data_IF_498541876831
#
_entry.id   IF_498541876831
#
_cell.length_a   1.000
_cell.length_b   1.000
_cell.length_c   1.000
_cell.angle_alpha   90.00
_cell.angle_beta   90.00
_cell.angle_gamma   90.00
#
_symmetry.space_group_name_H-M   'P 1'
#
loop_
_entity.id
_entity.type
_entity.pdbx_description
1 polymer ?
#
# COMPACT_ATOMS: atom_id res chain seq x y z
N UNK A 1 -22.00 0.94 10.39
CA UNK A 1 -21.05 1.67 10.84
C UNK A 1 -19.69 1.48 9.88
N UNK A 2 -19.16 2.96 9.29
CA UNK A 2 -18.05 2.80 7.84
C UNK A 2 -17.04 1.66 8.33
N UNK A 3 -16.72 0.87 7.55
CA UNK A 3 -15.38 -0.25 7.73
C UNK A 3 -14.58 0.25 7.42
N UNK A 4 -14.48 1.86 6.58
CA UNK A 4 -13.29 2.01 6.22
C UNK A 4 -13.87 3.77 5.77
N UNK A 5 -12.04 4.30 5.70
CA UNK A 5 -12.21 5.54 5.78
C UNK A 5 -11.46 6.04 4.62
N UNK A 6 -11.59 6.90 3.67
CA UNK A 6 -11.26 7.35 2.11
C UNK A 6 -10.02 8.83 2.22
N UNK A 7 -9.18 8.32 2.22
CA UNK A 7 -8.13 9.70 2.25
C UNK A 7 -8.56 10.67 1.51
N UNK A 8 -8.84 12.12 1.43
CA UNK A 8 -9.31 12.59 0.79
C UNK A 8 -8.45 13.28 -0.47
N UNK A 9 -7.28 12.99 -0.29
CA UNK A 9 -6.12 13.76 -1.93
C UNK A 9 -6.71 12.39 -2.39
N UNK A 10 -6.88 11.03 -2.68
CA UNK A 10 -7.60 10.24 -3.34
C UNK A 10 -8.84 10.16 -4.28
N UNK A 11 -9.96 11.51 -3.26
CA UNK A 11 -11.26 11.69 -4.21
C UNK A 11 -10.51 11.87 -5.14
N UNK A 12 -11.70 11.72 -6.14
CA UNK A 12 -11.22 11.97 -7.70
C UNK A 12 -10.30 11.32 -8.57
N UNK A 13 -9.68 10.54 -7.65
CA UNK A 13 -8.63 9.88 -8.54
C UNK A 13 -8.67 8.51 -9.30
N UNK A 14 -7.91 8.10 -9.85
CA UNK A 14 -8.14 6.76 -10.69
C UNK A 14 -7.73 5.06 -9.57
N UNK A 15 -7.10 5.73 -8.49
CA UNK A 15 -7.32 4.86 -7.53
C UNK A 15 -8.19 4.78 -6.15
N UNK A 16 -8.50 3.24 -5.63
CA UNK A 16 -8.98 3.40 -5.10
C UNK A 16 -8.26 2.58 -3.46
N UNK A 17 -8.06 3.72 -2.46
CA UNK A 17 -7.50 3.57 -1.60
C UNK A 17 -8.64 3.83 -0.17
N UNK A 18 -7.63 3.47 1.02
CA UNK A 18 -8.82 3.25 2.06
C UNK A 18 -7.67 2.75 3.06
N UNK A 19 -8.22 3.34 4.61
CA UNK A 19 -7.82 2.83 5.52
C UNK A 19 -8.88 1.77 6.61
N UNK A 20 -8.86 0.60 6.95
CA UNK A 20 -10.14 0.37 7.95
C UNK A 20 -9.79 0.50 9.15
N UNK A 21 -11.10 0.46 9.62
CA UNK A 21 -11.15 1.20 10.98
C UNK A 21 -11.41 -0.29 11.93
N UNK A 22 -11.24 0.18 13.10
CA UNK A 22 -11.33 -0.99 14.51
C UNK A 22 -12.00 -2.20 14.09
N UNK A 23 -13.45 -2.06 14.03
CA UNK A 23 -14.48 -2.91 13.40
C UNK A 23 -13.98 -4.02 12.30
N UNK A 24 -13.03 -3.80 11.67
CA UNK A 24 -12.69 -4.48 10.51
C UNK A 24 -11.03 -4.94 11.20
N UNK A 25 -11.30 -6.15 12.11
CA UNK A 25 -9.73 -6.57 12.18
C UNK A 25 -9.61 -7.54 11.60
N UNK A 26 -10.13 -8.08 10.70
CA UNK A 26 -10.06 -9.37 9.82
C UNK A 26 -9.89 -8.75 8.11
N UNK A 27 -9.13 -8.53 7.29
CA UNK A 27 -9.54 -8.56 6.15
C UNK A 27 -10.60 -9.16 5.55
N UNK A 28 -10.68 -10.29 5.92
CA UNK A 28 -12.08 -11.24 5.38
C UNK A 28 -13.33 -10.40 5.75
N UNK A 29 -13.22 -9.69 6.52
CA UNK A 29 -14.27 -8.86 6.82
C UNK A 29 -14.61 -7.89 6.22
N UNK A 30 -14.02 -7.36 6.09
CA UNK A 30 -13.91 -6.37 4.87
C UNK A 30 -14.58 -6.71 3.41
N UNK A 31 -13.65 -7.80 2.99
CA UNK A 31 -13.62 -8.46 1.71
C UNK A 31 -15.02 -8.64 1.35
N UNK A 32 -15.74 -9.70 2.12
CA UNK A 32 -17.68 -9.64 2.20
C UNK A 32 -18.44 -8.46 1.69
N UNK A 33 -18.23 -7.36 2.07
CA UNK A 33 -18.90 -6.13 1.49
C UNK A 33 -17.74 -5.27 0.77
N UNK A 34 -16.66 -5.40 0.34
CA UNK A 34 -15.92 -4.26 -0.44
C UNK A 34 -16.50 -4.46 -2.43
N UNK A 35 -16.63 -5.83 -2.58
CA UNK A 35 -16.55 -6.45 -4.19
C UNK A 35 -15.30 -6.94 -4.52
N UNK A 36 -13.65 -6.59 -3.23
CA UNK A 36 -12.88 -7.47 -4.18
C UNK A 36 -12.65 -8.97 -3.64
N UNK A 37 -12.03 -10.35 -4.49
CA UNK A 37 -11.94 -11.55 -3.70
C UNK A 37 -10.33 -11.48 -2.82
N UNK A 38 -10.51 -12.73 -2.37
CA UNK A 38 -9.15 -12.69 -0.94
C UNK A 38 -7.88 -12.83 -2.49
N UNK A 39 -7.90 -13.74 -3.89
CA UNK A 39 -7.21 -13.49 -5.00
C UNK A 39 -6.46 -12.14 -5.11
N UNK A 40 -7.40 -11.23 -5.05
CA UNK A 40 -6.97 -9.43 -5.31
C UNK A 40 -6.26 -9.01 -4.28
N UNK A 41 -6.04 -9.90 -3.27
CA UNK A 41 -4.98 -9.01 -2.26
C UNK A 41 -3.45 -9.94 -1.62
N UNK A 42 -2.78 -8.72 -2.01
CA UNK A 42 -1.10 -9.03 -1.42
C UNK A 42 -0.91 -7.96 -0.31
N UNK A 43 -0.59 -9.05 0.46
CA UNK A 43 0.18 -8.28 2.21
C UNK A 43 1.39 -8.79 2.73
N UNK A 44 2.00 -8.00 2.66
CA UNK A 44 3.63 -8.82 2.76
C UNK A 44 3.54 -9.15 4.62
N UNK A 45 4.55 -10.18 4.48
CA UNK A 45 5.04 -10.47 6.07
C UNK A 45 5.99 -9.34 6.57
N UNK A 46 5.21 -8.46 7.46
CA UNK A 46 5.68 -7.16 7.87
C UNK A 46 6.89 -7.44 9.20
N UNK A 47 7.96 -7.37 9.21
CA UNK A 47 9.13 -7.03 10.07
C UNK A 47 9.61 -6.09 10.76
N UNK A 48 9.29 -4.88 10.60
CA UNK A 48 9.67 -3.69 11.00
C UNK A 48 10.56 -3.22 10.44
N UNK A 49 11.40 -3.89 9.08
CA UNK A 49 12.15 -3.79 8.16
C UNK A 49 12.07 -2.18 7.45
N UNK A 50 13.22 -1.87 6.35
CA UNK A 50 13.19 -1.05 5.40
C UNK A 50 13.02 -1.73 3.55
N UNK A 51 12.43 -3.28 4.04
CA UNK A 51 12.54 -3.94 2.66
C UNK A 51 11.28 -3.25 2.00
N UNK A 52 11.74 -3.51 0.66
CA UNK A 52 10.71 -2.96 -0.04
C UNK A 52 10.56 -3.76 -1.05
N UNK A 53 9.45 -4.21 -1.44
CA UNK A 53 8.78 -5.21 -2.27
C UNK A 53 8.14 -4.54 -3.83
N UNK A 54 8.83 -5.31 -5.34
CA UNK A 54 8.02 -4.47 -5.87
C UNK A 54 7.20 -5.69 -6.58
N UNK A 55 5.76 -5.83 -6.88
CA UNK A 55 5.48 -7.12 -7.46
C UNK A 55 5.19 -7.03 -8.92
N UNK A 56 5.82 -7.93 -9.37
CA UNK A 56 5.66 -8.67 -10.46
C UNK A 56 4.63 -9.58 -10.77
N UNK A 57 4.94 -10.55 -10.64
CA UNK A 57 3.67 -11.99 -10.78
C UNK A 57 4.12 -12.88 -9.60
N UNK A 58 4.59 -13.01 -9.03
CA UNK A 58 4.73 -13.60 -7.13
C UNK A 58 3.40 -13.20 -6.09
N UNK A 59 2.77 -13.86 -5.82
CA UNK A 59 1.50 -13.66 -4.84
C UNK A 59 1.80 -14.32 -3.41
N UNK A 60 3.34 -15.22 -3.55
CA UNK A 60 3.36 -15.74 -2.14
C UNK A 60 3.69 -14.33 -1.16
N UNK A 61 3.59 -14.05 -0.46
CA UNK A 61 3.46 -13.03 1.53
C UNK A 61 5.22 -13.40 1.09
N UNK A 62 6.19 -12.30 1.40
CA UNK A 62 7.38 -11.87 1.32
C UNK A 62 8.04 -11.09 2.75
N UNK A 63 8.79 -11.15 2.80
CA UNK A 63 9.78 -10.34 4.58
C UNK A 63 9.19 -8.57 3.57
N UNK A 64 8.78 -7.48 3.85
CA UNK A 64 8.95 -6.59 3.72
C UNK A 64 7.54 -5.57 4.11
N UNK A 65 7.71 -4.55 4.01
CA UNK A 65 6.76 -3.73 5.03
C UNK A 65 7.13 -2.25 3.98
N UNK A 66 7.25 -2.48 2.46
CA UNK A 66 6.07 -1.86 1.94
C UNK A 66 6.07 -2.31 0.40
N UNK A 67 4.95 -2.23 -0.05
CA UNK A 67 4.92 -3.04 -1.38
C UNK A 67 4.35 -1.92 -2.46
N UNK A 68 5.19 -1.99 -3.68
CA UNK A 68 4.52 -1.67 -4.83
C UNK A 68 4.55 -2.20 -5.84
N UNK A 69 3.21 -1.89 -6.74
CA UNK A 69 2.77 -2.34 -7.79
C UNK A 69 2.62 -1.60 -9.20
N UNK A 70 2.25 -2.23 -10.38
CA UNK A 70 1.80 -1.43 -11.48
C UNK A 70 0.20 -2.66 -11.91
N UNK A 71 0.30 -3.30 -11.04
CA UNK A 71 -0.67 -4.18 -11.47
C UNK A 71 -2.28 -3.45 -11.10
N UNK A 72 -3.02 -3.22 -12.33
CA UNK A 72 -4.33 -2.92 -12.26
C UNK A 72 -5.10 -4.39 -11.50
N UNK A 73 -6.51 -3.97 -10.47
CA UNK A 73 -7.33 -4.77 -10.28
C UNK A 73 -6.62 -5.58 -8.75
N UNK A 74 -5.54 -5.06 -8.62
CA UNK A 74 -4.74 -5.84 -7.52
C UNK A 74 -4.89 -5.15 -6.12
N UNK A 75 -5.35 -5.09 -5.21
CA UNK A 75 -4.87 -4.74 -3.43
C UNK A 75 -3.85 -4.76 -3.18
N UNK A 76 -3.14 -3.89 -2.96
CA UNK A 76 -1.40 -4.32 -1.84
C UNK A 76 -2.02 -3.59 -0.44
N UNK A 77 -1.59 -4.28 1.10
CA UNK A 77 -1.93 -3.17 1.87
C UNK A 77 -1.05 -3.47 3.02
N UNK A 78 -0.86 -3.01 3.81
CA UNK A 78 0.15 -3.71 5.12
C UNK A 78 -1.08 -3.40 6.23
N UNK A 79 -0.86 -4.18 7.42
CA UNK A 79 -1.63 -4.14 8.65
C UNK A 79 -0.47 -3.12 9.33
N UNK A 80 -1.32 -2.47 10.79
CA UNK A 80 -0.34 -1.99 11.53
C UNK A 80 -1.84 -1.69 12.72
N UNK A 81 -0.57 -1.66 14.24
CA UNK A 81 -1.48 -1.43 15.31
C UNK A 81 -0.24 -0.15 15.77
N UNK A 82 -0.82 0.90 15.95
CA UNK A 82 -0.02 2.31 16.04
C UNK A 82 0.99 2.79 15.34
N UNK A 83 1.81 1.93 13.92
CA UNK A 83 2.49 2.41 13.18
C UNK A 83 1.95 2.81 12.16
N UNK A 84 2.85 3.83 11.57
CA UNK A 84 1.99 4.95 10.44
C UNK A 84 1.54 4.06 8.95
N UNK A 85 0.25 3.94 8.66
CA UNK A 85 0.10 3.50 7.37
C UNK A 85 0.18 4.54 5.99
N UNK A 86 1.07 4.20 5.15
CA UNK A 86 1.37 5.65 4.07
C UNK A 86 0.88 4.64 2.69
N UNK A 87 -0.06 5.32 2.47
CA UNK A 87 -0.31 4.96 0.82
C UNK A 87 0.81 6.12 -0.13
N UNK A 88 0.83 5.70 -1.26
CA UNK A 88 1.70 6.42 -2.34
C UNK A 88 0.86 5.81 -3.62
N UNK A 89 0.46 7.04 -4.31
CA UNK A 89 0.16 6.53 -5.84
C UNK A 89 0.76 7.68 -6.78
N UNK A 90 1.21 7.16 -8.32
CA UNK A 90 1.77 8.28 -9.08
C UNK A 90 0.49 8.01 -10.36
N UNK A 91 -0.56 9.31 -10.41
CA UNK A 91 -1.36 9.94 -10.74
C UNK A 91 -1.25 9.94 -12.23
N UNK A 92 -0.40 9.78 -12.99
CA UNK A 92 -0.19 9.87 -14.22
C UNK A 92 0.17 8.36 -14.73
N UNK A 93 0.34 7.47 -14.01
CA UNK A 93 0.64 6.09 -13.91
C UNK A 93 -0.15 4.91 -13.70
N UNK A 94 -0.28 3.37 -13.75
CA UNK A 94 -0.85 2.68 -12.84
C UNK A 94 -0.05 2.42 -11.64
N UNK A 95 0.51 2.74 -10.74
CA UNK A 95 1.38 2.85 -9.50
C UNK A 95 1.21 3.00 -8.42
N UNK A 96 1.05 1.99 -7.44
CA UNK A 96 0.21 1.85 -6.32
C UNK A 96 1.25 1.41 -5.48
N UNK A 97 1.13 2.24 -4.09
CA UNK A 97 2.02 1.42 -2.68
C UNK A 97 1.61 1.68 -1.47
N UNK A 98 2.26 0.78 -0.79
CA UNK A 98 1.34 0.64 0.47
C UNK A 98 2.67 0.55 1.58
N UNK A 99 2.91 1.35 2.54
CA UNK A 99 4.08 1.27 3.09
C UNK A 99 3.46 1.13 5.03
N UNK A 100 4.44 0.47 5.84
CA UNK A 100 4.36 -0.08 6.93
C UNK A 100 5.35 1.07 7.58
N UNK A 101 5.46 2.35 7.92
CA UNK A 101 6.24 2.92 8.48
C UNK A 101 6.37 2.97 10.46
N UNK A 102 7.04 2.00 10.37
CA UNK A 102 7.47 1.83 12.13
C UNK A 102 8.06 2.28 12.27
N UNK A 103 8.77 2.63 13.45
CA UNK A 103 9.91 3.62 13.86
C UNK A 103 11.43 3.27 13.55
N UNK A 104 11.78 1.90 13.52
CA UNK A 104 12.58 1.17 12.62
C UNK A 104 12.76 1.27 11.39
N UNK A 105 11.58 1.19 10.80
CA UNK A 105 11.53 1.74 8.89
C UNK A 105 11.90 3.09 8.55
N UNK A 106 10.91 4.81 9.58
CA UNK A 106 11.17 5.43 9.16
C UNK A 106 12.42 6.32 9.84
N UNK A 107 13.18 5.47 10.20
CA UNK A 107 14.82 5.86 10.98
C UNK A 107 15.57 5.49 9.95
N UNK A 108 15.22 4.33 9.24
CA UNK A 108 16.40 3.65 7.80
C UNK A 108 15.56 4.30 5.94
N UNK A 109 14.82 5.89 6.67
CA UNK A 109 14.14 6.23 5.39
C UNK A 109 13.05 5.51 4.57
N UNK A 110 12.52 4.21 4.83
CA UNK A 110 11.43 3.51 4.23
C UNK A 110 10.34 4.04 2.93
N UNK A 111 10.09 5.75 3.46
CA UNK A 111 9.42 6.21 2.95
C UNK A 111 9.92 6.91 1.31
N UNK A 112 11.30 7.25 2.15
CA UNK A 112 12.10 7.71 1.06
C UNK A 112 12.70 6.81 -0.21
N UNK A 113 13.07 5.66 0.60
CA UNK A 113 13.65 4.53 -0.77
C UNK A 113 12.75 4.06 -1.23
N UNK A 114 10.77 4.04 -0.85
CA UNK A 114 9.79 3.42 -1.82
C UNK A 114 9.99 4.71 -2.72
N UNK A 115 9.53 6.20 -2.54
CA UNK A 115 9.26 6.54 -3.78
C UNK A 115 10.77 6.55 -4.67
N UNK A 116 11.78 6.30 -4.10
CA UNK A 116 13.40 5.95 -5.24
C UNK A 116 13.12 5.18 -6.06
N UNK A 117 12.14 3.85 -5.60
CA UNK A 117 11.92 2.71 -6.12
C UNK A 117 11.08 3.50 -7.39
N UNK A 118 9.83 4.08 -6.96
CA UNK A 118 9.38 4.31 -7.91
C UNK A 118 9.19 5.06 -9.35
N UNK A 119 10.61 6.22 -8.68
CA UNK A 119 11.12 6.80 -9.83
C UNK A 119 11.86 5.93 -10.95
N UNK A 120 12.82 4.81 -10.00
CA UNK A 120 13.90 3.71 -10.72
C UNK A 120 13.42 3.10 -11.60
N UNK A 121 12.20 2.58 -11.39
CA UNK A 121 11.47 1.06 -11.84
C UNK A 121 10.60 1.19 -12.54
N UNK A 122 9.76 2.36 -12.12
CA UNK A 122 8.15 3.05 -12.78
C UNK A 122 8.65 4.16 -13.71
N UNK A 123 10.13 4.64 -13.77
CA UNK A 123 10.06 6.48 -14.27
C UNK A 123 8.86 7.21 -13.90
N UNK A 124 8.78 6.74 -12.35
CA UNK A 124 7.34 7.96 -11.97
C UNK A 124 8.35 9.04 -11.66
N UNK A 125 7.64 10.43 -11.89
CA UNK A 125 7.93 11.76 -11.67
C UNK A 125 7.65 12.01 -9.75
N UNK A 126 8.42 12.99 -9.44
CA UNK A 126 8.08 13.05 -7.96
C UNK A 126 6.88 14.17 -7.45
N UNK A 127 6.38 14.53 -9.09
CA UNK A 127 5.26 15.78 -8.71
C UNK A 127 4.18 14.88 -9.31
N UNK A 128 4.21 13.78 -9.82
CA UNK A 128 2.99 13.17 -10.11
C UNK A 128 2.68 11.77 -8.69
N UNK A 129 3.52 12.41 -7.67
CA UNK A 129 3.10 11.41 -6.73
C UNK A 129 2.40 11.77 -5.60
N UNK A 130 1.63 11.29 -5.18
CA UNK A 130 0.79 11.50 -4.30
C UNK A 130 1.01 10.77 -2.97
N UNK A 131 0.29 11.41 -1.58
CA UNK A 131 0.72 10.57 -0.90
C UNK A 131 -0.34 11.17 0.24
#
# INVERSE_FOLDING_TARGET
>A
MKTYIEPPNFKNTNFKAFFTTKTTSDIRDFLKYSGFNEEDIYLPVQKHTDNIIVLKNNREPEVADAVLTSHKGLLIGVQTADCIPVILADLNKIVAGAVHAGWRGTASKIIIKTIKIMISEFNSRVEDIII
#
